data_IF_416142641879
#
_entry.id   IF_416142641879
#
_cell.length_a   1.000
_cell.length_b   1.000
_cell.length_c   1.000
_cell.angle_alpha   90.00
_cell.angle_beta   90.00
_cell.angle_gamma   90.00
#
_symmetry.space_group_name_H-M   'P 1'
#
loop_
_entity.id
_entity.type
_entity.pdbx_description
1 polymer ?
#
# COMPACT_ATOMS: atom_id res chain seq x y z
N UNK A 1 70.08 -4.14 17.98
CA UNK A 1 70.29 -3.41 19.14
C UNK A 1 69.06 -1.65 19.32
N UNK A 2 68.63 -2.02 20.11
CA UNK A 2 66.85 -1.20 20.65
C UNK A 2 66.01 -1.65 20.98
N UNK A 3 65.43 -3.05 22.09
CA UNK A 3 65.41 -2.25 22.95
C UNK A 3 63.85 -1.33 23.58
N UNK A 4 62.72 -2.06 24.09
CA UNK A 4 61.77 -1.62 24.45
C UNK A 4 60.77 -0.15 24.96
N UNK A 5 59.66 -0.44 24.80
CA UNK A 5 58.62 0.52 24.58
C UNK A 5 57.22 -0.35 25.29
N UNK A 6 56.97 -1.26 25.94
CA UNK A 6 55.29 -2.09 26.47
C UNK A 6 55.31 -0.86 27.11
N UNK A 7 53.56 -0.72 26.84
CA UNK A 7 52.61 0.31 27.51
C UNK A 7 52.72 1.93 27.79
N UNK A 8 51.90 2.35 27.02
CA UNK A 8 50.66 3.44 27.26
C UNK A 8 49.37 3.34 26.92
N UNK A 9 48.93 2.45 27.90
CA UNK A 9 47.24 2.30 28.42
C UNK A 9 46.56 3.84 27.91
N UNK A 10 45.85 3.85 27.26
CA UNK A 10 44.51 4.47 27.06
C UNK A 10 43.29 3.79 26.85
N UNK A 11 42.57 2.97 28.15
CA UNK A 11 41.72 4.25 28.79
C UNK A 11 40.53 4.48 27.71
N UNK A 12 39.52 3.04 28.60
CA UNK A 12 37.85 3.66 28.17
C UNK A 12 37.66 2.70 26.78
N UNK A 13 37.22 1.54 26.58
CA UNK A 13 35.60 0.89 27.50
C UNK A 13 34.47 1.80 26.51
N UNK A 14 34.07 0.58 25.67
CA UNK A 14 32.59 1.60 25.41
C UNK A 14 32.12 2.70 24.79
N UNK A 15 32.97 2.85 23.62
CA UNK A 15 31.74 3.62 22.79
C UNK A 15 30.97 2.04 21.82
N UNK A 16 29.93 2.33 22.17
CA UNK A 16 28.76 1.67 22.24
C UNK A 16 28.65 1.50 20.15
N UNK A 17 29.19 0.12 20.02
CA UNK A 17 28.91 -0.36 19.16
C UNK A 17 27.08 -0.13 18.70
N UNK A 18 26.76 1.36 17.72
CA UNK A 18 25.37 1.54 17.16
C UNK A 18 25.28 -0.18 16.33
N UNK A 19 24.29 -0.85 17.44
CA UNK A 19 24.06 -2.38 16.58
C UNK A 19 22.48 -1.45 15.77
N UNK A 20 23.09 -1.60 14.36
CA UNK A 20 22.12 -1.28 12.87
C UNK A 20 21.34 -2.58 13.49
N UNK A 21 20.51 -2.38 14.18
CA UNK A 21 19.61 -3.86 14.03
C UNK A 21 18.80 -4.05 12.46
N UNK A 22 18.58 -4.74 11.69
CA UNK A 22 18.23 -5.47 10.81
C UNK A 22 16.13 -5.50 10.99
N UNK A 23 15.67 -4.59 11.77
CA UNK A 23 14.50 -4.47 12.07
C UNK A 23 13.24 -4.25 10.78
N UNK A 24 13.19 -5.33 9.87
CA UNK A 24 12.30 -5.19 8.78
C UNK A 24 12.42 -6.75 8.58
N UNK A 25 12.55 -7.72 8.92
CA UNK A 25 12.52 -9.18 8.59
C UNK A 25 11.69 -9.82 9.11
N UNK A 26 10.63 -9.24 9.63
CA UNK A 26 9.15 -9.12 9.77
C UNK A 26 7.68 -8.87 9.75
N UNK A 27 7.60 -9.08 8.40
CA UNK A 27 6.10 -8.72 8.03
C UNK A 27 5.49 -9.36 6.81
N UNK A 28 5.86 -10.28 6.55
CA UNK A 28 5.63 -11.49 5.13
C UNK A 28 4.08 -12.25 5.36
N UNK A 29 4.16 -12.18 6.46
CA UNK A 29 3.01 -12.85 6.78
C UNK A 29 1.78 -12.11 7.74
N UNK A 30 1.87 -10.70 7.37
CA UNK A 30 0.37 -9.89 7.90
C UNK A 30 0.73 -9.37 6.20
N UNK A 31 1.04 -9.65 5.34
CA UNK A 31 0.59 -9.03 4.48
C UNK A 31 -0.85 -8.87 4.08
N UNK A 32 -1.65 -8.23 3.61
CA UNK A 32 -2.87 -7.87 3.31
C UNK A 32 -3.35 -9.42 2.53
N UNK A 33 -4.65 -9.77 2.47
CA UNK A 33 -5.47 -10.82 1.35
C UNK A 33 -5.63 -9.87 -0.11
N UNK A 34 -5.10 -10.48 -1.23
CA UNK A 34 -5.42 -10.00 -2.03
C UNK A 34 -6.92 -10.35 -2.64
N UNK A 35 -7.71 -8.99 -2.72
CA UNK A 35 -8.99 -8.68 -3.34
C UNK A 35 -9.37 -9.76 -4.43
N UNK A 36 -10.61 -10.20 -4.14
CA UNK A 36 -11.56 -10.66 -4.98
C UNK A 36 -11.50 -9.69 -5.78
N UNK A 37 -12.39 -9.72 -7.23
CA UNK A 37 -12.50 -8.82 -8.21
C UNK A 37 -13.91 -8.45 -7.67
N UNK A 38 -14.87 -9.25 -7.43
CA UNK A 38 -16.29 -8.68 -6.75
C UNK A 38 -16.15 -7.90 -5.64
N UNK A 39 -14.72 -8.09 -4.42
CA UNK A 39 -14.86 -7.15 -3.36
C UNK A 39 -13.94 -5.74 -3.78
N UNK A 40 -13.08 -6.09 -4.80
CA UNK A 40 -12.89 -5.07 -5.65
C UNK A 40 -14.10 -3.85 -5.97
N UNK A 41 -15.19 -4.62 -6.82
CA UNK A 41 -16.07 -3.70 -6.73
C UNK A 41 -16.91 -3.27 -5.77
N UNK A 42 -17.26 -3.93 -4.79
CA UNK A 42 -17.74 -3.63 -3.68
C UNK A 42 -16.78 -2.43 -2.94
N UNK A 43 -15.65 -2.50 -3.25
CA UNK A 43 -14.85 -1.77 -2.34
C UNK A 43 -15.11 -0.25 -3.10
N UNK A 44 -14.84 -0.49 -4.92
CA UNK A 44 -14.85 1.00 -5.19
C UNK A 44 -16.63 1.52 -4.81
N UNK A 45 -17.03 0.37 -4.90
CA UNK A 45 -19.05 1.14 -5.16
C UNK A 45 -18.69 2.35 -3.76
N UNK A 46 -18.54 1.53 -2.61
CA UNK A 46 -18.50 2.15 -1.43
C UNK A 46 -17.41 2.94 -1.23
N UNK A 47 -16.22 3.67 -1.66
CA UNK A 47 -15.72 4.89 -2.32
C UNK A 47 -15.71 6.19 -3.44
N UNK A 48 -16.09 5.50 -4.14
CA UNK A 48 -16.10 6.42 -5.41
C UNK A 48 -18.19 6.57 -6.03
N UNK A 49 -18.48 5.65 -5.42
CA UNK A 49 -19.82 5.92 -5.81
C UNK A 49 -20.37 6.23 -4.29
N UNK A 50 -21.98 6.11 -4.05
CA UNK A 50 -23.07 6.26 -2.71
C UNK A 50 -23.10 4.97 -2.07
N UNK A 51 -22.34 3.90 -2.33
CA UNK A 51 -22.75 2.39 -1.96
C UNK A 51 -23.35 2.06 -2.97
N UNK A 52 -23.23 0.36 -2.96
CA UNK A 52 -23.79 -0.62 -3.98
C UNK A 52 -25.29 -0.43 -3.72
N UNK A 53 -26.00 -0.51 -4.77
CA UNK A 53 -27.91 -0.83 -5.56
C UNK A 53 -27.62 -1.88 -6.20
N UNK A 54 -28.59 -2.19 -5.84
CA UNK A 54 -29.33 -3.45 -6.46
C UNK A 54 -28.98 -3.46 -8.25
N UNK A 55 -28.42 -4.52 -8.33
CA UNK A 55 -27.65 -4.43 -10.01
C UNK A 55 -25.64 -4.15 -9.89
N UNK A 56 -25.62 -2.93 -9.14
CA UNK A 56 -24.34 -2.23 -9.27
C UNK A 56 -23.03 -3.19 -9.30
N UNK A 57 -23.20 -4.24 -8.46
CA UNK A 57 -22.29 -5.17 -8.33
C UNK A 57 -21.72 -6.07 -9.35
N UNK A 58 -22.88 -6.14 -10.22
CA UNK A 58 -22.77 -6.96 -11.31
C UNK A 58 -22.24 -6.14 -12.55
N UNK A 59 -22.62 -4.79 -12.69
CA UNK A 59 -22.32 -3.96 -13.64
C UNK A 59 -20.90 -3.54 -13.27
N UNK A 60 -19.98 -3.43 -12.05
CA UNK A 60 -18.84 -3.21 -12.07
C UNK A 60 -18.10 -4.12 -12.16
N UNK A 61 -18.56 -5.49 -11.77
CA UNK A 61 -17.89 -6.43 -11.95
C UNK A 61 -17.57 -6.51 -13.38
N UNK A 62 -18.64 -6.29 -14.37
CA UNK A 62 -18.81 -6.83 -15.54
C UNK A 62 -17.99 -5.57 -16.47
N UNK A 63 -18.06 -4.57 -15.82
CA UNK A 63 -17.51 -3.58 -16.64
C UNK A 63 -16.27 -3.32 -16.19
N UNK A 64 -15.45 -3.96 -15.50
CA UNK A 64 -14.46 -4.09 -14.43
C UNK A 64 -14.19 -2.79 -13.89
N UNK A 65 -13.09 -2.38 -12.83
CA UNK A 65 -12.62 -2.31 -12.01
C UNK A 65 -12.22 -0.56 -12.23
N UNK A 66 -11.33 -0.84 -13.38
CA UNK A 66 -10.50 0.06 -13.37
C UNK A 66 -10.90 1.36 -14.55
N UNK A 67 -11.85 0.75 -15.71
CA UNK A 67 -12.54 1.22 -15.75
C UNK A 67 -13.58 1.80 -15.17
N UNK A 68 -14.37 1.43 -13.97
CA UNK A 68 -15.43 2.13 -12.99
C UNK A 68 -14.78 3.50 -13.19
N UNK A 69 -13.20 3.26 -12.30
CA UNK A 69 -13.07 4.30 -11.80
C UNK A 69 -12.70 5.34 -12.55
N UNK A 70 -11.82 5.04 -14.04
CA UNK A 70 -11.71 5.89 -15.01
C UNK A 70 -13.11 6.72 -15.40
N UNK A 71 -14.05 6.37 -15.30
CA UNK A 71 -14.92 6.81 -15.29
C UNK A 71 -15.57 8.03 -14.53
N UNK A 72 -15.28 7.51 -13.36
CA UNK A 72 -15.15 8.58 -11.95
C UNK A 72 -14.23 9.75 -11.77
N UNK A 73 -13.08 9.44 -12.45
CA UNK A 73 -12.01 10.58 -12.93
C UNK A 73 -12.33 11.43 -14.14
N UNK A 74 -13.10 10.65 -14.95
CA UNK A 74 -13.32 11.31 -16.23
C UNK A 74 -14.79 11.40 -16.56
N UNK A 75 -15.83 12.33 -15.58
CA UNK A 75 -17.28 12.03 -16.04
C UNK A 75 -17.63 12.92 -17.27
N UNK A 76 -17.00 13.92 -18.00
CA UNK A 76 -17.15 14.06 -19.38
C UNK A 76 -17.47 13.15 -20.52
N UNK A 77 -16.46 12.11 -20.36
CA UNK A 77 -16.67 11.17 -21.33
C UNK A 77 -18.54 10.09 -20.95
N UNK A 78 -18.93 10.27 -19.69
CA UNK A 78 -20.27 9.79 -19.73
C UNK A 78 -21.02 10.29 -20.47
N UNK A 79 -21.68 9.88 -21.22
CA UNK A 79 -23.46 10.44 -21.81
C UNK A 79 -24.33 10.44 -20.89
N UNK A 80 -24.49 11.58 -20.59
CA UNK A 80 -25.53 11.95 -19.42
C UNK A 80 -27.02 11.05 -20.30
N UNK A 81 -27.90 10.60 -19.80
CA UNK A 81 -28.96 10.11 -20.21
C UNK A 81 -30.20 10.99 -20.70
N UNK A 82 -30.98 10.81 -21.30
CA UNK A 82 -31.76 11.59 -22.42
C UNK A 82 -33.08 11.99 -21.56
N UNK A 83 -33.09 11.35 -19.97
CA UNK A 83 -34.49 11.72 -19.08
C UNK A 83 -33.68 12.84 -18.55
N UNK A 84 -32.47 13.44 -18.43
CA UNK A 84 -32.16 14.70 -17.56
C UNK A 84 -31.16 15.75 -18.67
N UNK A 85 -31.91 15.82 -19.96
CA UNK A 85 -32.14 16.63 -20.60
C UNK A 85 -33.05 17.21 -21.06
#
# INVERSE_FOLDING_TARGET
MVRHGRLLLCVAATLASLSLAPAHAANAANAPAQLTEEQRALHVLNRLGYGPRPGDLEMVTSLGVDKYIDEQLHPQNIRLPNELL
#
